data_IF_836932808606
#
_entry.id   IF_836932808606
#
_cell.length_a   1.000
_cell.length_b   1.000
_cell.length_c   1.000
_cell.angle_alpha   90.00
_cell.angle_beta   90.00
_cell.angle_gamma   90.00
#
_symmetry.space_group_name_H-M   'P 1'
#
loop_
_entity.id
_entity.type
_entity.pdbx_description
1 polymer ?
#
# COMPACT_ATOMS: atom_id res chain seq x y z
N UNK A 1 18.31 -72.13 -52.03
CA UNK A 1 17.72 -71.03 -52.85
C UNK A 1 17.16 -70.42 -51.37
N UNK A 2 17.22 -69.62 -51.16
CA UNK A 2 16.87 -68.80 -49.88
C UNK A 2 15.90 -67.88 -50.70
N UNK A 3 14.23 -67.99 -50.58
CA UNK A 3 13.78 -67.24 -50.49
C UNK A 3 13.71 -65.10 -49.78
N UNK A 4 14.54 -64.56 -50.31
CA UNK A 4 13.95 -63.18 -49.09
C UNK A 4 12.47 -63.07 -49.27
N UNK A 5 11.71 -62.58 -48.40
CA UNK A 5 10.34 -62.13 -47.97
C UNK A 5 10.78 -60.70 -47.65
N UNK A 6 10.44 -59.92 -48.91
CA UNK A 6 10.25 -58.10 -48.52
C UNK A 6 9.30 -57.55 -48.02
N UNK A 7 9.29 -57.17 -46.64
CA UNK A 7 7.88 -56.95 -46.51
C UNK A 7 7.55 -55.75 -47.16
N UNK A 8 6.47 -55.15 -47.65
CA UNK A 8 5.83 -54.04 -47.96
C UNK A 8 6.05 -52.85 -46.89
N UNK A 9 6.77 -51.88 -47.78
CA UNK A 9 6.65 -50.46 -46.86
C UNK A 9 5.89 -50.24 -46.43
N UNK A 10 5.63 -49.03 -45.27
CA UNK A 10 4.53 -48.69 -44.42
C UNK A 10 3.47 -47.73 -45.60
N UNK A 11 2.65 -47.63 -45.97
CA UNK A 11 2.06 -46.95 -46.69
C UNK A 11 1.52 -45.96 -46.00
N UNK A 12 2.03 -44.91 -45.41
CA UNK A 12 1.74 -43.70 -44.74
C UNK A 12 0.49 -43.48 -45.60
N UNK A 13 -0.63 -43.64 -45.27
CA UNK A 13 -2.30 -43.19 -45.92
C UNK A 13 -2.10 -41.57 -45.52
N UNK A 14 -2.38 -40.45 -46.56
CA UNK A 14 -2.46 -39.14 -46.27
C UNK A 14 -3.27 -38.85 -45.29
N UNK A 15 -4.29 -39.05 -44.74
CA UNK A 15 -5.17 -39.11 -43.42
C UNK A 15 -4.67 -39.28 -42.21
N UNK A 16 -3.62 -40.50 -42.09
CA UNK A 16 -2.61 -40.64 -41.08
C UNK A 16 -1.69 -39.68 -41.07
N UNK A 17 -0.83 -39.01 -41.93
CA UNK A 17 -0.02 -37.84 -41.81
C UNK A 17 -0.72 -36.34 -41.39
N UNK A 18 -1.81 -36.39 -41.70
CA UNK A 18 -2.77 -35.24 -41.85
C UNK A 18 -2.98 -35.30 -40.20
N UNK A 19 -3.95 -36.52 -39.41
CA UNK A 19 -4.46 -36.54 -38.28
C UNK A 19 -2.94 -36.49 -37.16
N UNK A 20 -1.58 -36.84 -37.71
CA UNK A 20 -0.31 -36.62 -36.91
C UNK A 20 -0.06 -35.35 -36.68
N UNK A 21 -0.12 -34.58 -38.32
CA UNK A 21 0.17 -33.05 -37.89
C UNK A 21 -0.63 -32.24 -37.76
N UNK A 22 -2.16 -32.38 -37.55
CA UNK A 22 -2.70 -31.92 -36.37
C UNK A 22 -3.07 -32.19 -35.12
N UNK A 23 -2.55 -33.76 -34.86
CA UNK A 23 -2.22 -33.86 -33.81
C UNK A 23 -0.91 -33.24 -32.95
N UNK A 24 -0.37 -33.04 -33.44
CA UNK A 24 0.97 -31.78 -32.99
C UNK A 24 0.92 -30.63 -32.78
N UNK A 25 0.64 -30.43 -33.86
CA UNK A 25 -0.24 -28.92 -34.08
C UNK A 25 -1.01 -28.36 -32.50
N UNK A 26 -2.00 -28.96 -32.34
CA UNK A 26 -2.92 -29.03 -31.20
C UNK A 26 -2.22 -29.01 -29.87
N UNK A 27 -1.51 -30.05 -29.78
CA UNK A 27 -1.14 -30.48 -28.33
C UNK A 27 0.01 -28.99 -28.24
N UNK A 28 1.32 -28.64 -28.87
CA UNK A 28 1.93 -27.79 -29.42
C UNK A 28 1.45 -25.93 -28.79
N UNK A 29 0.06 -26.03 -29.78
CA UNK A 29 -0.59 -24.86 -29.24
C UNK A 29 -1.51 -25.10 -27.97
N UNK A 30 -1.76 -26.05 -27.35
CA UNK A 30 -1.76 -25.99 -25.79
C UNK A 30 -1.22 -25.79 -24.81
N UNK A 31 0.22 -26.60 -25.06
CA UNK A 31 1.02 -26.40 -24.04
C UNK A 31 1.31 -24.77 -24.35
N UNK A 32 2.22 -24.26 -25.58
CA UNK A 32 2.18 -22.68 -25.52
C UNK A 32 1.50 -21.94 -24.37
N UNK A 33 0.22 -22.49 -24.73
CA UNK A 33 -0.64 -21.13 -24.38
C UNK A 33 -0.90 -21.47 -22.79
N UNK A 34 -0.87 -22.84 -22.19
CA UNK A 34 -0.83 -23.07 -21.01
C UNK A 34 0.78 -22.56 -20.13
N UNK A 35 1.86 -22.70 -20.84
CA UNK A 35 3.02 -22.33 -20.45
C UNK A 35 2.68 -20.40 -20.34
N UNK A 36 2.71 -20.34 -21.55
CA UNK A 36 2.65 -18.84 -21.42
C UNK A 36 1.11 -17.81 -20.35
N UNK A 37 -0.13 -18.66 -20.12
CA UNK A 37 -1.11 -18.20 -19.61
C UNK A 37 -0.39 -18.71 -17.91
N UNK A 38 0.62 -19.79 -18.12
CA UNK A 38 1.01 -19.75 -16.48
C UNK A 38 2.17 -18.42 -16.17
N UNK A 39 3.14 -18.22 -17.08
CA UNK A 39 3.93 -17.05 -17.24
C UNK A 39 3.29 -15.60 -16.51
N UNK A 40 2.44 -15.66 -17.27
CA UNK A 40 1.70 -14.63 -17.07
C UNK A 40 1.04 -14.65 -15.60
N UNK A 41 0.28 -15.78 -15.24
CA UNK A 41 -0.70 -15.49 -14.06
C UNK A 41 0.58 -15.15 -12.68
N UNK A 42 1.87 -15.89 -12.91
CA UNK A 42 3.01 -15.74 -12.53
C UNK A 42 3.50 -14.46 -12.31
N UNK A 43 3.90 -13.66 -13.29
CA UNK A 43 4.91 -13.08 -13.98
C UNK A 43 3.94 -11.10 -13.50
N UNK A 44 2.88 -11.54 -13.72
CA UNK A 44 1.77 -9.83 -13.84
C UNK A 44 1.97 -9.74 -12.16
N UNK A 45 1.12 -10.52 -11.02
CA UNK A 45 1.48 -10.28 -10.09
C UNK A 45 2.56 -10.05 -9.60
N UNK A 46 3.52 -10.88 -9.67
CA UNK A 46 4.95 -10.64 -8.84
C UNK A 46 5.63 -8.94 -9.71
N UNK A 47 5.31 -8.44 -10.79
CA UNK A 47 5.78 -7.13 -11.38
C UNK A 47 4.89 -5.88 -10.89
N UNK A 48 3.76 -6.55 -10.72
CA UNK A 48 2.68 -5.53 -9.58
C UNK A 48 3.45 -5.26 -8.29
N UNK A 49 3.90 -5.98 -7.99
CA UNK A 49 4.11 -6.13 -6.17
C UNK A 49 5.34 -5.51 -6.03
N UNK A 50 6.32 -5.98 -6.77
CA UNK A 50 7.45 -5.08 -7.40
C UNK A 50 7.47 -3.61 -7.51
N UNK A 51 6.68 -3.47 -8.75
CA UNK A 51 6.53 -1.98 -9.32
C UNK A 51 5.26 -1.85 -9.00
N UNK A 52 4.81 -1.10 -7.78
CA UNK A 52 3.48 -0.82 -7.53
C UNK A 52 3.72 0.46 -8.16
N UNK A 53 2.14 0.75 -8.56
CA UNK A 53 1.60 1.96 -9.50
C UNK A 53 2.33 2.59 -8.90
N UNK A 54 2.88 4.18 -8.73
CA UNK A 54 3.25 5.65 -8.00
C UNK A 54 1.80 5.75 -7.17
N UNK A 55 1.78 5.62 -5.87
CA UNK A 55 0.79 6.11 -4.78
C UNK A 55 0.61 7.11 -5.64
N UNK A 56 -0.80 7.44 -5.86
CA UNK A 56 -1.02 9.08 -6.51
C UNK A 56 -0.90 9.42 -4.72
N UNK A 57 0.20 10.12 -4.52
CA UNK A 57 0.10 11.37 -3.26
C UNK A 57 -0.14 12.04 -3.96
N UNK A 58 -1.64 12.01 -3.62
CA UNK A 58 -2.41 13.10 -4.12
C UNK A 58 -2.27 14.26 -3.28
N UNK A 59 -1.36 14.79 -3.36
CA UNK A 59 -0.37 15.90 -3.02
C UNK A 59 -1.65 16.76 -2.85
N UNK A 60 -2.64 16.60 -2.15
CA UNK A 60 -3.49 17.62 -1.24
C UNK A 60 -2.78 18.46 -0.30
N UNK A 61 -2.22 19.43 -0.66
CA UNK A 61 -1.34 20.25 -0.31
C UNK A 61 -2.22 20.66 1.15
N UNK A 62 -3.39 20.66 0.85
CA UNK A 62 -4.20 20.51 2.53
C UNK A 62 -5.87 19.83 2.19
N UNK A 63 -5.83 19.34 3.22
CA UNK A 63 -7.91 18.61 4.09
C UNK A 63 -8.32 19.50 4.88
N UNK A 64 -9.53 19.30 4.61
CA UNK A 64 -10.51 19.91 5.19
C UNK A 64 -10.91 18.95 6.00
N UNK A 65 -11.13 19.07 7.43
CA UNK A 65 -11.58 18.01 8.46
C UNK A 65 -12.82 17.95 8.22
N UNK A 66 -13.60 16.58 8.96
CA UNK A 66 -14.95 16.35 8.70
C UNK A 66 -15.73 16.77 10.08
N UNK A 67 -14.73 17.23 10.95
CA UNK A 67 -15.03 17.55 11.94
C UNK A 67 -15.68 19.13 12.67
N UNK A 68 -16.11 19.91 13.48
CA UNK A 68 -15.90 21.34 13.43
C UNK A 68 -14.97 21.69 15.10
N UNK A 69 -14.45 22.92 15.18
CA UNK A 69 -13.65 22.87 16.07
C UNK A 69 -14.05 22.48 17.62
N UNK A 70 -15.52 22.64 17.54
CA UNK A 70 -15.86 22.20 18.66
C UNK A 70 -16.32 20.99 19.15
N UNK A 71 -16.00 20.01 17.89
CA UNK A 71 -16.75 18.47 18.34
C UNK A 71 -15.16 18.18 19.33
N UNK A 72 -14.36 19.04 18.91
CA UNK A 72 -12.96 18.29 19.55
C UNK A 72 -13.20 18.73 20.99
N UNK A 73 -12.79 17.88 21.94
CA UNK A 73 -12.66 18.39 23.34
C UNK A 73 -11.47 18.73 23.71
N UNK A 74 -11.02 19.81 24.80
CA UNK A 74 -9.82 20.31 25.00
C UNK A 74 -8.81 18.91 25.53
N UNK A 75 -7.64 18.94 25.62
CA UNK A 75 -6.75 17.93 26.02
C UNK A 75 -6.91 16.43 24.99
N UNK A 76 -7.76 16.40 23.67
CA UNK A 76 -7.81 15.57 23.23
C UNK A 76 -7.08 15.55 22.07
N UNK A 77 -7.48 14.09 21.56
CA UNK A 77 -6.40 13.78 20.18
C UNK A 77 -7.41 13.20 19.05
N UNK A 78 -7.94 13.39 17.74
CA UNK A 78 -8.18 12.50 16.96
C UNK A 78 -7.59 12.28 15.63
N UNK A 79 -7.55 11.18 14.89
CA UNK A 79 -7.20 10.79 14.08
C UNK A 79 -8.31 11.11 12.70
N UNK A 80 -7.39 11.23 11.89
CA UNK A 80 -7.77 12.08 9.96
C UNK A 80 -7.00 11.60 9.69
N UNK A 81 -7.67 11.84 8.20
CA UNK A 81 -6.97 11.10 7.04
C UNK A 81 -5.99 11.80 5.91
N UNK A 82 -4.99 12.40 5.83
CA UNK A 82 -4.11 13.52 5.11
C UNK A 82 -3.70 12.82 3.78
N UNK A 83 -4.32 12.64 3.16
CA UNK A 83 -4.15 12.12 1.49
C UNK A 83 -4.12 10.40 1.56
N UNK A 84 -3.00 9.63 1.56
CA UNK A 84 -2.80 8.20 1.92
C UNK A 84 -2.29 8.34 3.64
N UNK A 85 -1.76 9.16 4.01
CA UNK A 85 -1.55 9.00 5.24
C UNK A 85 -1.97 9.08 6.63
N UNK A 86 -2.28 8.62 7.73
CA UNK A 86 -2.90 8.77 9.25
C UNK A 86 -2.61 10.00 9.25
N UNK A 87 -3.25 11.28 10.07
CA UNK A 87 -2.50 12.10 10.54
C UNK A 87 -3.17 12.29 11.83
N UNK A 88 -2.73 12.84 12.91
CA UNK A 88 -3.59 13.22 14.58
C UNK A 88 -3.50 14.96 14.56
N UNK A 89 -5.09 15.67 15.22
CA UNK A 89 -5.18 16.73 15.26
C UNK A 89 -5.31 16.98 16.74
N UNK A 90 -4.59 18.06 17.45
CA UNK A 90 -4.54 17.66 18.79
C UNK A 90 -5.28 18.65 19.22
N UNK A 91 -6.05 18.89 20.25
CA UNK A 91 -6.84 20.05 21.18
C UNK A 91 -5.96 19.97 22.00
N UNK A 92 -4.74 20.90 22.17
CA UNK A 92 -4.36 21.19 23.62
C UNK A 92 -5.10 21.26 24.86
N UNK A 93 -4.83 21.70 26.32
CA UNK A 93 -5.74 22.27 27.12
C UNK A 93 -5.70 23.47 27.12
N UNK A 94 -4.94 24.11 27.05
CA UNK A 94 -4.65 25.98 26.51
C UNK A 94 -5.90 25.95 25.27
N UNK A 95 -6.40 24.73 24.16
CA UNK A 95 -7.40 24.91 22.95
C UNK A 95 -6.69 25.20 22.06
N UNK A 96 -5.24 25.30 21.73
CA UNK A 96 -4.64 25.32 20.31
C UNK A 96 -4.89 24.10 19.87
N UNK A 97 -5.07 24.52 17.89
CA UNK A 97 -4.79 22.65 17.20
C UNK A 97 -3.44 22.52 17.10
N UNK A 98 -3.09 21.07 17.03
CA UNK A 98 -1.61 21.05 16.92
C UNK A 98 -1.95 19.81 15.75
N UNK A 99 -1.44 19.99 14.24
CA UNK A 99 -1.22 18.73 13.98
C UNK A 99 -0.13 18.15 13.42
N UNK A 100 0.05 16.56 13.21
CA UNK A 100 1.33 15.74 12.65
C UNK A 100 0.55 14.49 12.17
N UNK A 101 1.85 14.12 11.32
CA UNK A 101 1.58 12.45 10.95
C UNK A 101 1.41 11.84 12.00
N UNK A 102 0.04 10.63 12.36
CA UNK A 102 0.07 9.51 13.12
C UNK A 102 1.06 8.77 13.08
N UNK A 103 2.29 8.38 11.79
CA UNK A 103 2.71 7.40 11.87
C UNK A 103 4.26 7.48 12.58
N UNK A 104 4.26 6.70 13.31
CA UNK A 104 5.23 6.37 14.37
C UNK A 104 6.63 6.22 13.62
N UNK A 105 8.10 7.27 13.52
CA UNK A 105 9.28 7.30 13.10
C UNK A 105 9.65 5.98 13.12
N UNK A 106 9.44 5.25 14.08
CA UNK A 106 10.28 4.03 14.36
C UNK A 106 9.59 2.91 13.33
N UNK A 107 8.75 2.05 13.45
CA UNK A 107 7.93 1.09 12.48
C UNK A 107 6.57 1.72 11.92
N UNK A 108 6.48 3.06 11.60
CA UNK A 108 4.89 3.39 11.25
C UNK A 108 3.53 2.93 11.55
N UNK A 109 3.58 2.31 13.57
CA UNK A 109 2.71 2.68 14.35
C UNK A 109 1.75 3.81 14.38
N UNK A 110 0.25 3.51 14.10
CA UNK A 110 -0.26 4.72 14.23
C UNK A 110 0.00 4.84 15.77
N UNK A 111 0.11 6.45 16.27
CA UNK A 111 0.21 7.22 17.17
C UNK A 111 -0.95 7.69 17.51
N UNK A 112 -0.73 7.78 19.25
CA UNK A 112 -2.21 8.21 19.46
C UNK A 112 -2.18 9.27 21.03
N UNK A 113 -2.74 10.29 21.18
CA UNK A 113 -2.59 11.39 22.41
C UNK A 113 -3.31 10.91 23.53
N UNK A 114 -1.97 11.17 24.54
CA UNK A 114 -3.03 10.85 25.70
C UNK A 114 -2.74 12.00 26.82
N UNK A 115 -4.45 12.48 26.80
CA UNK A 115 -4.13 13.84 27.28
C UNK A 115 -3.49 13.63 29.16
N UNK A 116 -4.46 12.39 29.66
CA UNK A 116 -3.46 12.06 30.99
C UNK A 116 -1.86 12.78 31.52
N UNK A 117 -1.20 12.65 30.47
CA UNK A 117 0.08 12.31 30.56
C UNK A 117 0.83 13.61 29.72
N UNK A 118 -0.20 14.09 28.67
CA UNK A 118 0.35 15.38 28.25
C UNK A 118 1.37 15.04 26.83
N UNK A 119 1.08 13.61 26.42
CA UNK A 119 2.43 13.05 25.34
C UNK A 119 1.26 12.82 24.23
N UNK A 120 1.74 12.75 22.58
CA UNK A 120 1.55 11.65 21.72
C UNK A 120 2.63 10.72 21.98
N UNK A 121 1.49 9.02 22.05
CA UNK A 121 2.01 7.97 22.72
C UNK A 121 1.88 6.67 21.35
N UNK A 122 3.14 6.20 21.20
CA UNK A 122 2.76 5.07 20.17
C UNK A 122 3.39 3.59 21.01
N UNK A 123 1.89 3.28 20.81
CA UNK A 123 1.59 1.97 22.02
C UNK A 123 2.76 0.90 21.69
N UNK A 124 3.20 0.87 20.14
CA UNK A 124 4.11 -0.57 19.97
C UNK A 124 5.21 -0.81 20.58
N UNK A 125 6.19 0.12 20.75
CA UNK A 125 7.11 0.31 21.25
C UNK A 125 7.34 1.63 22.37
N UNK A 126 6.34 1.75 22.90
CA UNK A 126 6.46 2.89 23.83
C UNK A 126 7.08 4.13 23.68
N UNK A 127 7.04 4.31 22.67
CA UNK A 127 7.39 5.88 22.06
C UNK A 127 6.85 6.93 22.25
N UNK A 128 7.56 8.12 22.84
CA UNK A 128 6.35 9.39 23.30
C UNK A 128 7.60 10.92 22.80
N UNK A 129 6.48 11.61 22.23
CA UNK A 129 6.24 13.02 21.54
C UNK A 129 6.09 13.89 22.40
N UNK A 130 6.74 14.64 22.13
CA UNK A 130 6.12 16.33 22.95
C UNK A 130 5.23 16.64 21.96
N UNK A 131 4.15 17.61 22.65
CA UNK A 131 3.30 19.06 21.39
C UNK A 131 3.76 19.46 20.43
N UNK A 132 5.14 19.71 20.51
CA UNK A 132 5.99 20.31 19.21
C UNK A 132 6.33 18.57 18.28
N UNK A 133 5.94 17.03 18.54
CA UNK A 133 6.43 15.85 17.61
C UNK A 133 7.76 15.84 18.10
N UNK A 134 8.35 16.01 19.05
CA UNK A 134 10.12 15.75 19.09
C UNK A 134 9.70 14.83 19.81
N UNK A 135 10.86 13.66 19.75
CA UNK A 135 10.58 12.25 20.36
C UNK A 135 11.27 12.72 22.01
N UNK A 136 10.63 12.22 22.79
CA UNK A 136 10.99 12.72 24.41
C UNK A 136 11.73 11.42 24.67
N UNK A 137 11.15 10.05 24.93
CA UNK A 137 11.15 8.94 24.99
C UNK A 137 11.24 7.88 24.10
N UNK A 138 12.12 6.33 24.38
CA UNK A 138 11.61 5.59 23.35
C UNK A 138 12.64 5.52 22.00
N UNK A 139 11.90 4.50 21.24
CA UNK A 139 12.88 3.89 19.99
C UNK A 139 12.81 5.04 18.66
N UNK A 140 11.72 5.77 18.64
CA UNK A 140 11.60 6.88 17.68
C UNK A 140 12.78 7.84 17.45
N UNK A 141 13.44 7.60 15.84
CA UNK A 141 14.65 8.08 15.89
C UNK A 141 14.36 9.79 15.56
N UNK A 142 13.37 10.19 14.86
CA UNK A 142 12.69 11.06 14.18
C UNK A 142 11.39 12.09 14.93
N UNK A 143 11.44 13.40 14.93
CA UNK A 143 10.26 13.81 15.20
C UNK A 143 9.14 13.52 14.25
N UNK A 144 7.72 13.87 14.79
CA UNK A 144 6.76 13.63 13.93
C UNK A 144 6.63 14.92 12.97
N UNK A 145 6.23 14.26 11.87
CA UNK A 145 6.29 15.57 10.39
C UNK A 145 5.00 16.33 11.31
N UNK A 146 5.18 17.62 11.20
CA UNK A 146 4.42 18.56 11.28
C UNK A 146 3.78 19.13 10.40
N UNK A 147 2.31 19.49 10.61
CA UNK A 147 1.33 20.49 9.27
C UNK A 147 0.77 21.39 10.48
N UNK A 148 0.43 22.29 9.51
CA UNK A 148 -0.05 23.58 9.11
C UNK A 148 -1.70 23.18 9.83
N UNK A 149 -2.33 23.91 11.09
CA UNK A 149 -3.68 24.20 11.31
C UNK A 149 -3.94 25.25 11.20
N UNK A 150 -5.26 25.59 10.35
CA UNK A 150 -6.13 26.69 9.91
C UNK A 150 -7.33 26.42 10.47
N UNK A 151 -7.96 27.17 11.11
CA UNK A 151 -9.69 27.40 11.69
C UNK A 151 -9.92 28.40 10.62
N UNK A 152 -10.98 28.07 9.38
CA UNK A 152 -11.35 29.44 9.13
C UNK A 152 -13.46 28.49 8.95
N UNK A 153 -14.09 29.53 9.38
CA UNK A 153 -15.53 29.41 8.92
C UNK A 153 -16.17 28.12 9.65
N UNK A 154 -15.53 27.85 10.71
CA UNK A 154 -16.06 26.59 11.73
C UNK A 154 -15.54 25.48 11.44
N UNK A 155 -14.46 25.46 10.10
CA UNK A 155 -13.41 24.41 9.73
C UNK A 155 -12.20 24.32 9.79
N UNK A 156 -11.73 23.06 10.31
CA UNK A 156 -10.40 22.56 10.39
C UNK A 156 -9.85 22.56 9.10
N UNK A 157 -9.00 23.10 8.38
CA UNK A 157 -7.96 22.60 7.15
C UNK A 157 -6.51 22.82 8.00
N UNK A 158 -6.07 21.45 7.58
CA UNK A 158 -4.62 20.95 8.09
C UNK A 158 -4.15 20.87 6.42
N UNK A 159 -3.18 21.50 6.24
CA UNK A 159 -2.14 21.32 5.33
C UNK A 159 -0.45 21.13 5.74
N UNK A 160 0.44 20.58 4.65
CA UNK A 160 1.80 20.38 4.97
C UNK A 160 2.10 21.97 4.97
N UNK A 161 3.61 21.86 5.92
CA UNK A 161 4.10 23.03 6.28
C UNK A 161 4.96 23.34 5.14
N UNK A 162 5.01 24.47 4.74
CA UNK A 162 6.02 25.03 3.65
C UNK A 162 7.34 24.93 3.74
#
# INVERSE_FOLDING_TARGET
>A
MTERSSAPAPTTSRRGFIDWLMSRTLTTWLLSTSLGGLMLAVLYPTGRYLVPPAAAESASASVTLPFAPDDIQPNSGEIFRFGSKPGILIRTSAGEFRAFSAACTHLACIVQYRGDIGHIWCACHNGHFDLNGRNIQGPPPDPLEAYTVNVRDDQIVVSRGA
#
